data_IF_365291590432
#
_entry.id   IF_365291590432
#
_cell.length_a   1.000
_cell.length_b   1.000
_cell.length_c   1.000
_cell.angle_alpha   90.00
_cell.angle_beta   90.00
_cell.angle_gamma   90.00
#
_symmetry.space_group_name_H-M   'P 1'
#
loop_
_entity.id
_entity.type
_entity.pdbx_description
1 polymer ?
#
# COMPACT_ATOMS: atom_id res chain seq x y z
N UNK A 1 16.35 3.77 37.11
CA UNK A 1 15.49 4.18 36.04
C UNK A 1 14.32 4.64 36.54
N UNK A 2 13.93 6.11 35.72
CA UNK A 2 13.04 5.43 34.63
C UNK A 2 13.74 5.82 33.32
N UNK A 3 13.26 5.20 32.31
CA UNK A 3 13.71 5.66 30.90
C UNK A 3 13.15 7.16 30.09
N UNK A 4 14.32 7.96 29.58
CA UNK A 4 13.82 9.23 28.33
C UNK A 4 13.25 8.52 27.38
N UNK A 5 11.99 8.25 27.31
CA UNK A 5 11.13 8.45 25.98
C UNK A 5 10.69 9.25 25.16
N UNK A 6 11.38 9.58 24.30
CA UNK A 6 10.85 10.77 23.47
C UNK A 6 12.36 10.75 21.84
N UNK A 7 11.80 9.52 21.46
CA UNK A 7 12.63 9.17 19.89
C UNK A 7 11.69 8.51 19.41
N UNK A 8 10.34 8.54 19.44
CA UNK A 8 9.73 7.71 18.63
C UNK A 8 9.95 8.62 17.34
N UNK A 9 11.29 8.04 16.39
CA UNK A 9 11.09 8.22 15.12
C UNK A 9 10.00 7.55 14.29
N UNK A 10 9.18 8.21 14.30
CA UNK A 10 7.82 8.07 13.29
C UNK A 10 8.17 7.27 11.94
N UNK A 11 7.72 5.84 12.33
CA UNK A 11 8.48 4.80 11.24
C UNK A 11 8.54 5.29 9.89
N UNK A 12 9.55 4.71 9.08
CA UNK A 12 9.50 4.71 7.73
C UNK A 12 7.96 4.43 7.46
N UNK A 13 7.33 4.85 6.35
CA UNK A 13 6.32 5.03 5.64
C UNK A 13 6.66 3.54 4.93
N UNK A 14 5.57 2.80 5.91
CA UNK A 14 6.08 1.04 5.41
C UNK A 14 4.27 0.91 4.85
N UNK A 15 4.50 -0.59 3.47
CA UNK A 15 3.49 -1.12 3.61
C UNK A 15 3.48 -1.76 4.56
N UNK A 16 2.14 -1.01 5.85
CA UNK A 16 1.92 -2.45 6.87
C UNK A 16 0.91 -3.48 6.21
N UNK A 17 1.19 -4.63 7.13
CA UNK A 17 0.81 -5.82 6.17
C UNK A 17 -1.17 -5.94 7.10
N UNK A 18 -1.84 -6.30 6.41
CA UNK A 18 -3.39 -6.51 6.38
C UNK A 18 -4.26 -5.23 5.78
N UNK A 19 -3.18 -3.82 5.85
CA UNK A 19 -3.58 -2.67 5.47
C UNK A 19 -3.85 -2.33 4.17
N UNK A 20 -5.29 -1.77 3.46
CA UNK A 20 -5.66 -1.37 2.53
C UNK A 20 -5.59 0.04 1.99
N UNK A 21 -5.54 0.10 1.33
CA UNK A 21 -5.01 1.50 0.28
C UNK A 21 -5.75 1.79 -0.69
N UNK A 22 -5.60 2.81 -1.55
CA UNK A 22 -6.52 3.77 -2.52
C UNK A 22 -5.11 4.21 -3.27
N UNK A 23 -5.21 3.90 -4.53
CA UNK A 23 -3.91 4.36 -5.17
C UNK A 23 -4.40 6.01 -5.81
N UNK A 24 -4.29 7.38 -5.49
CA UNK A 24 -4.44 8.28 -5.50
C UNK A 24 -3.96 9.27 -6.56
N UNK A 25 -3.50 8.47 -7.48
CA UNK A 25 -2.78 8.56 -8.66
C UNK A 25 -2.77 7.48 -9.85
N UNK A 26 -2.73 7.71 -10.84
CA UNK A 26 -2.10 6.75 -12.07
C UNK A 26 -0.72 6.51 -11.60
N UNK A 27 -0.60 5.18 -11.71
CA UNK A 27 1.11 4.23 -11.48
C UNK A 27 1.77 3.78 -12.76
N UNK A 28 1.84 4.66 -13.65
CA UNK A 28 2.80 4.24 -14.84
C UNK A 28 4.00 3.93 -14.55
N UNK A 29 4.86 2.92 -15.21
CA UNK A 29 6.02 2.77 -15.10
C UNK A 29 6.21 1.10 -16.29
N UNK A 30 7.57 1.62 -16.41
CA UNK A 30 8.20 0.44 -17.29
C UNK A 30 9.23 -0.57 -16.72
N UNK A 31 9.31 -1.52 -16.65
CA UNK A 31 10.21 -2.01 -15.75
C UNK A 31 10.77 -3.11 -16.98
N UNK A 32 12.18 -3.26 -16.95
CA UNK A 32 12.75 -4.25 -17.96
C UNK A 32 12.48 -5.96 -18.12
N UNK A 33 12.07 -6.47 -17.14
CA UNK A 33 11.85 -7.54 -16.74
C UNK A 33 9.98 -8.30 -16.69
N UNK A 34 9.42 -6.84 -16.66
CA UNK A 34 8.01 -7.07 -16.07
C UNK A 34 7.03 -6.26 -17.48
N UNK A 35 7.80 -5.18 -18.45
CA UNK A 35 6.98 -4.43 -19.60
C UNK A 35 6.73 -3.51 -18.27
N UNK A 36 5.20 -2.88 -19.11
CA UNK A 36 4.80 -1.98 -18.79
C UNK A 36 3.67 -2.36 -17.34
N UNK A 37 3.53 -1.88 -16.27
CA UNK A 37 2.75 -1.75 -15.15
C UNK A 37 1.98 -0.82 -15.26
N UNK A 38 1.21 -0.44 -15.06
CA UNK A 38 -0.09 0.55 -15.35
C UNK A 38 -1.10 0.11 -14.30
N UNK A 39 -1.46 1.00 -13.30
CA UNK A 39 -2.22 0.85 -12.16
C UNK A 39 -3.29 2.63 -12.44
N UNK A 40 -4.64 2.16 -12.50
CA UNK A 40 -5.52 3.49 -12.87
C UNK A 40 -5.36 4.27 -11.06
N UNK A 41 -5.82 5.47 -10.93
CA UNK A 41 -6.36 6.02 -9.89
C UNK A 41 -7.81 5.65 -9.53
N UNK A 42 -7.71 6.08 -7.78
CA UNK A 42 -8.77 5.26 -7.37
C UNK A 42 -9.32 3.50 -7.30
N UNK A 43 -7.96 2.69 -7.72
CA UNK A 43 -7.86 1.00 -7.85
C UNK A 43 -7.66 1.14 -6.38
N UNK A 44 -8.45 0.16 -5.52
CA UNK A 44 -7.88 -0.20 -4.11
C UNK A 44 -7.15 -1.27 -4.51
N UNK A 45 -5.95 -1.43 -2.96
CA UNK A 45 -5.33 -3.02 -3.28
C UNK A 45 -5.40 -3.12 -1.55
N UNK A 46 -4.72 -4.44 -1.28
CA UNK A 46 -4.20 -4.63 -0.28
C UNK A 46 -2.99 -5.10 -0.10
N UNK A 47 -1.88 -4.57 0.94
CA UNK A 47 -1.08 -5.16 1.59
C UNK A 47 -1.04 -6.29 1.99
N UNK A 48 -0.87 -7.42 1.77
CA UNK A 48 -0.76 -9.09 2.13
C UNK A 48 0.16 -9.86 3.10
N UNK A 49 1.15 -9.56 3.12
CA UNK A 49 2.52 -9.75 3.84
C UNK A 49 3.14 -8.48 4.37
N UNK A 50 4.04 -8.78 5.33
CA UNK A 50 5.05 -7.84 5.42
C UNK A 50 6.24 -7.57 4.64
N UNK A 51 6.22 -8.14 3.57
CA UNK A 51 7.25 -8.00 2.27
C UNK A 51 6.83 -6.56 1.53
N UNK A 52 5.37 -6.47 2.00
CA UNK A 52 4.29 -5.17 1.22
C UNK A 52 3.84 -5.48 -0.50
N UNK A 53 3.87 -6.80 -0.31
CA UNK A 53 2.73 -7.34 -1.22
C UNK A 53 1.41 -6.89 -1.89
N UNK A 54 1.43 -5.86 -2.65
CA UNK A 54 -0.15 -5.30 -3.06
C UNK A 54 -1.00 -6.32 -3.74
N UNK A 55 -1.79 -6.61 -3.73
CA UNK A 55 -3.40 -7.74 -3.93
C UNK A 55 -4.31 -6.59 -4.21
N UNK A 56 -4.93 -6.99 -5.76
CA UNK A 56 -5.67 -5.53 -6.05
C UNK A 56 -7.53 -6.14 -5.74
N UNK A 57 -8.58 -5.72 -5.18
CA UNK A 57 -9.64 -5.97 -4.96
C UNK A 57 -10.06 -6.23 -6.40
N UNK A 58 -11.52 -7.36 -6.41
CA UNK A 58 -11.42 -7.69 -7.31
C UNK A 58 -10.83 -8.53 -8.87
N UNK A 59 -9.89 -8.49 -8.47
CA UNK A 59 -8.40 -9.25 -9.27
C UNK A 59 -7.99 -10.50 -8.51
N UNK A 60 -7.51 -11.09 -9.71
CA UNK A 60 -6.60 -12.19 -9.26
C UNK A 60 -5.42 -11.91 -8.92
N UNK A 61 -4.92 -10.40 -9.72
CA UNK A 61 -3.46 -9.76 -9.58
C UNK A 61 -2.79 -8.96 -8.47
N UNK A 62 -1.96 -9.62 -8.53
CA UNK A 62 -0.70 -8.51 -7.63
C UNK A 62 0.64 -7.56 -7.91
N UNK A 63 0.55 -7.03 -7.12
CA UNK A 63 1.72 -5.68 -8.20
C UNK A 63 2.98 -6.27 -8.22
N UNK A 64 3.46 -6.81 -9.42
CA UNK A 64 5.02 -6.84 -9.53
C UNK A 64 6.15 -6.53 -8.51
N UNK A 65 7.13 -7.30 -8.20
CA UNK A 65 7.78 -7.25 -7.06
C UNK A 65 8.60 -5.72 -7.75
N UNK A 66 9.05 -5.16 -8.63
CA UNK A 66 10.02 -4.32 -8.82
C UNK A 66 9.09 -2.73 -8.75
N UNK A 67 7.79 -2.86 -9.10
CA UNK A 67 6.57 -1.91 -9.28
C UNK A 67 6.32 -1.78 -7.47
N UNK A 68 6.35 -2.64 -6.54
CA UNK A 68 6.04 -2.74 -5.52
C UNK A 68 7.39 -2.11 -4.63
N UNK A 69 8.86 -1.93 -5.09
CA UNK A 69 9.89 -1.77 -4.61
C UNK A 69 9.81 0.10 -4.76
N UNK A 70 9.77 0.48 -6.05
CA UNK A 70 9.03 1.58 -6.33
C UNK A 70 8.18 2.41 -5.44
N UNK A 71 7.45 1.60 -5.57
CA UNK A 71 6.11 2.26 -4.48
C UNK A 71 6.36 2.11 -3.00
N UNK A 72 7.40 1.80 -2.64
CA UNK A 72 8.04 1.22 -0.91
C UNK A 72 8.84 2.28 -0.23
N UNK A 73 9.28 2.92 -2.16
CA UNK A 73 10.39 3.81 -1.41
C UNK A 73 9.55 5.49 -1.14
N UNK A 74 8.60 5.42 -1.66
CA UNK A 74 7.76 6.49 -1.36
C UNK A 74 6.04 6.18 -1.42
N UNK A 75 5.29 5.18 -0.42
CA UNK A 75 4.07 5.15 -0.49
C UNK A 75 2.99 5.93 -0.45
N UNK A 76 3.56 7.26 0.31
CA UNK A 76 2.93 8.97 0.18
C UNK A 76 2.75 9.46 -0.80
N UNK A 77 3.59 9.35 -1.91
CA UNK A 77 3.28 9.71 -3.18
C UNK A 77 2.27 8.84 -4.26
N UNK A 78 1.94 7.99 -4.08
CA UNK A 78 0.89 6.74 -4.66
C UNK A 78 -0.43 6.49 -3.98
N UNK A 79 -0.17 6.06 -2.49
CA UNK A 79 -0.96 5.51 -2.00
C UNK A 79 -1.85 6.34 -0.82
N UNK A 80 -2.99 6.41 -0.52
CA UNK A 80 -3.54 7.00 0.57
C UNK A 80 -4.37 5.71 1.42
N UNK A 81 -4.00 5.34 2.70
CA UNK A 81 -4.14 4.56 3.87
C UNK A 81 -5.92 4.42 3.86
N UNK A 82 -6.60 3.83 3.80
CA UNK A 82 -8.30 3.90 3.42
C UNK A 82 -9.04 2.45 4.93
N UNK A 83 -7.81 1.70 5.71
CA UNK A 83 -8.01 0.60 6.40
C UNK A 83 -9.24 1.25 7.06
N UNK A 84 -8.78 2.57 7.68
CA UNK A 84 -9.99 2.58 8.81
C UNK A 84 -11.56 2.68 8.37
N UNK A 85 -11.42 3.48 6.79
CA UNK A 85 -12.86 3.66 6.38
C UNK A 85 -13.26 2.10 5.88
N UNK A 86 -12.19 1.47 5.37
CA UNK A 86 -12.91 0.28 4.91
C UNK A 86 -13.71 -0.66 6.07
N UNK A 87 -12.64 -0.34 7.35
CA UNK A 87 -13.48 -0.94 8.56
C UNK A 87 -15.02 -0.84 8.89
N UNK A 88 -14.77 0.96 9.38
CA UNK A 88 -16.37 1.28 9.22
C UNK A 88 -17.50 1.17 8.10
N UNK A 89 -17.31 0.71 7.16
CA UNK A 89 -17.96 0.21 6.32
C UNK A 89 -18.03 -1.06 6.44
N UNK A 90 -17.16 -1.88 6.13
CA UNK A 90 -17.87 -3.33 7.00
C UNK A 90 -18.56 -3.30 7.94
N UNK A 91 -18.43 -2.58 9.39
CA UNK A 91 -19.16 -2.67 10.45
C UNK A 91 -20.56 -2.38 10.19
N UNK A 92 -21.40 -1.43 9.00
CA UNK A 92 -22.03 -0.91 8.98
C UNK A 92 -22.75 -1.28 8.29
N UNK A 93 -22.56 -2.67 7.47
CA UNK A 93 -23.22 -3.59 6.16
C UNK A 93 -23.60 -4.91 6.91
N UNK A 94 -22.77 -5.37 8.61
CA UNK A 94 -23.51 -6.24 9.40
C UNK A 94 -24.21 -5.82 10.44
#
# INVERSE_FOLDING_TARGET
MPADSSNLVVSPHFLESGSIYVYKRDFDAYFCSVGRVYVKKDTICQCINESGTLFFFGSKNTLPWEAVQMIKSDPSKYLDDITGLYVQMRRKLC
#
